data_IF_427999059962
#
_entry.id   IF_427999059962
#
_cell.length_a   1.000
_cell.length_b   1.000
_cell.length_c   1.000
_cell.angle_alpha   90.00
_cell.angle_beta   90.00
_cell.angle_gamma   90.00
#
_symmetry.space_group_name_H-M   'P 1'
#
loop_
_entity.id
_entity.type
_entity.pdbx_description
1 polymer ?
#
# COMPACT_ATOMS: atom_id res chain seq x y z
N UNK A 1 0.24 -2.41 11.51
CA UNK A 1 -0.80 -1.88 10.26
C UNK A 1 -0.17 -1.28 9.61
N UNK A 2 0.39 -1.47 8.16
CA UNK A 2 1.29 -1.04 7.23
C UNK A 2 1.41 0.21 7.33
N UNK A 3 2.20 1.27 7.90
CA UNK A 3 1.99 2.67 8.01
C UNK A 3 3.40 3.41 7.17
N UNK A 4 3.92 2.68 6.82
CA UNK A 4 5.25 3.16 5.83
C UNK A 4 5.59 2.39 4.66
N UNK A 5 6.10 2.76 3.47
CA UNK A 5 5.83 1.84 2.14
C UNK A 5 7.32 2.59 1.39
N UNK A 6 7.43 2.23 0.44
CA UNK A 6 8.76 2.43 -0.41
C UNK A 6 8.23 2.25 -1.90
N UNK A 7 8.86 3.12 -2.84
CA UNK A 7 8.73 3.27 -4.28
C UNK A 7 10.20 3.77 -4.84
N UNK A 8 10.80 2.42 -5.44
CA UNK A 8 12.02 2.65 -6.29
C UNK A 8 11.99 2.19 -7.79
N UNK A 9 10.73 1.53 -7.63
CA UNK A 9 10.62 0.90 -9.45
C UNK A 9 10.59 2.37 -9.64
N UNK A 10 10.91 1.83 -11.54
CA UNK A 10 11.21 2.98 -12.86
C UNK A 10 9.32 2.75 -13.31
N UNK A 11 9.34 3.66 -14.34
CA UNK A 11 8.36 3.41 -14.90
C UNK A 11 8.45 2.65 -16.08
N UNK A 12 9.74 2.38 -16.70
CA UNK A 12 9.63 0.88 -17.62
C UNK A 12 9.23 -0.33 -16.66
N UNK A 13 9.20 -0.44 -15.13
CA UNK A 13 9.03 -1.61 -14.62
C UNK A 13 7.38 -1.51 -14.53
N UNK A 14 6.98 -0.99 -14.04
CA UNK A 14 5.51 -0.81 -13.89
C UNK A 14 4.92 -0.86 -14.78
N UNK A 15 5.39 0.35 -16.27
CA UNK A 15 4.77 0.14 -17.39
C UNK A 15 4.38 -1.69 -17.95
N UNK A 16 5.67 -2.13 -17.75
CA UNK A 16 5.86 -3.37 -18.35
C UNK A 16 4.92 -4.54 -17.61
N UNK A 17 4.94 -4.10 -16.09
CA UNK A 17 4.64 -5.54 -15.06
C UNK A 17 3.07 -4.92 -15.31
N UNK A 18 2.64 -4.12 -15.27
CA UNK A 18 0.57 -4.15 -15.22
C UNK A 18 0.15 -4.29 -16.89
N UNK A 19 1.22 -3.98 -17.88
CA UNK A 19 0.67 -3.66 -19.45
C UNK A 19 0.03 -2.60 -19.55
N UNK A 20 0.27 -1.34 -19.23
CA UNK A 20 0.29 0.01 -19.12
C UNK A 20 -0.30 0.55 -20.44
N UNK A 21 -1.14 1.31 -21.09
CA UNK A 21 -0.97 1.72 -22.34
C UNK A 21 -1.08 3.13 -22.43
N UNK A 22 -0.70 4.07 -21.41
CA UNK A 22 0.01 4.92 -21.32
C UNK A 22 0.92 5.31 -22.41
N UNK A 23 0.90 6.51 -23.23
CA UNK A 23 1.79 6.43 -24.27
C UNK A 23 3.16 7.52 -24.15
N UNK A 24 2.73 8.25 -23.30
CA UNK A 24 3.66 9.46 -22.74
C UNK A 24 4.69 8.90 -21.21
N UNK A 25 5.92 8.12 -21.58
CA UNK A 25 6.35 7.91 -20.58
C UNK A 25 6.45 9.12 -18.63
N UNK A 26 6.60 8.68 -17.80
CA UNK A 26 6.40 9.12 -16.26
C UNK A 26 8.17 9.53 -16.28
N UNK A 27 8.54 10.71 -15.41
CA UNK A 27 9.13 10.61 -14.62
C UNK A 27 8.95 9.98 -12.89
N UNK A 28 9.19 8.79 -12.84
CA UNK A 28 9.10 8.72 -11.60
C UNK A 28 10.05 8.55 -10.77
N UNK A 29 10.24 9.45 -9.46
CA UNK A 29 11.18 9.51 -8.22
C UNK A 29 10.57 8.35 -7.24
N UNK A 30 12.53 7.99 -6.61
CA UNK A 30 12.54 7.03 -5.93
C UNK A 30 12.00 7.74 -4.24
N UNK A 31 11.16 7.03 -4.13
CA UNK A 31 10.79 7.40 -2.71
C UNK A 31 10.74 6.29 -1.53
N UNK A 32 11.65 6.71 -0.60
CA UNK A 32 12.33 5.85 0.48
C UNK A 32 11.55 5.57 1.72
N UNK A 33 10.96 6.59 1.95
CA UNK A 33 10.33 6.70 3.20
C UNK A 33 7.91 6.99 3.07
N UNK A 34 7.85 6.49 2.17
CA UNK A 34 6.65 6.75 2.07
C UNK A 34 5.02 6.49 3.17
N UNK A 35 4.95 8.19 3.62
CA UNK A 35 4.25 8.38 4.72
C UNK A 35 2.54 8.62 4.46
N UNK A 36 1.60 8.20 5.38
CA UNK A 36 -0.24 8.38 5.17
C UNK A 36 -0.10 9.94 4.87
N UNK A 37 -1.21 10.09 4.29
CA UNK A 37 -1.94 11.90 3.39
C UNK A 37 -0.82 12.07 2.20
N UNK A 38 0.32 11.38 1.79
CA UNK A 38 0.77 11.79 1.11
C UNK A 38 0.59 11.35 -0.83
N UNK A 39 0.99 11.75 -1.65
CA UNK A 39 0.06 11.33 -3.11
C UNK A 39 0.95 9.77 -3.09
N UNK A 40 0.33 9.02 -3.43
CA UNK A 40 1.24 7.55 -4.11
C UNK A 40 0.46 6.68 -5.61
N UNK A 41 1.27 6.00 -6.37
CA UNK A 41 1.29 5.85 -7.43
C UNK A 41 0.01 4.23 -7.02
N UNK A 42 -0.96 4.33 -7.84
CA UNK A 42 -2.32 3.74 -8.01
C UNK A 42 -2.80 3.19 -9.29
N UNK A 43 -2.74 1.67 -9.18
CA UNK A 43 -3.01 1.46 -10.86
C UNK A 43 -4.46 0.90 -10.87
N UNK A 44 -5.57 1.77 -11.78
CA UNK A 44 -6.97 1.32 -11.72
C UNK A 44 -7.48 0.56 -13.35
N UNK A 45 -8.64 -0.34 -13.42
CA UNK A 45 -9.02 -0.50 -14.56
C UNK A 45 -9.76 0.82 -15.34
N UNK A 46 -9.27 1.33 -16.40
CA UNK A 46 -9.95 1.94 -17.45
C UNK A 46 -10.33 1.41 -18.83
N UNK A 47 -11.66 1.27 -18.77
CA UNK A 47 -11.87 -0.38 -19.77
C UNK A 47 -11.95 -1.38 -19.63
N UNK A 48 -10.85 -1.89 -20.81
CA UNK A 48 -9.90 -2.98 -21.20
C UNK A 48 -8.46 -2.65 -20.84
N UNK A 49 -7.82 -1.46 -20.37
CA UNK A 49 -6.95 -1.37 -20.01
C UNK A 49 -6.65 -0.99 -18.15
N UNK A 50 -5.20 -1.35 -17.68
CA UNK A 50 -5.25 -0.41 -16.59
C UNK A 50 -4.36 1.01 -16.83
N UNK A 51 -4.19 1.65 -15.79
CA UNK A 51 -4.21 3.17 -15.99
C UNK A 51 -3.49 3.25 -14.64
N UNK A 52 -2.20 4.19 -14.66
CA UNK A 52 -1.17 4.40 -13.51
C UNK A 52 -2.15 6.07 -13.43
N UNK A 53 -2.15 6.31 -12.03
CA UNK A 53 -2.62 7.48 -11.25
C UNK A 53 -1.61 7.98 -9.71
N UNK A 54 -1.69 8.82 -9.41
CA UNK A 54 -1.60 9.28 -8.24
C UNK A 54 -2.55 9.48 -7.45
N UNK A 55 -2.47 9.08 -6.16
CA UNK A 55 -4.05 9.23 -4.88
C UNK A 55 -3.44 9.28 -3.35
N UNK A 56 -4.53 10.20 -2.62
CA UNK A 56 -3.48 10.72 -1.53
C UNK A 56 -4.25 9.37 -0.51
N UNK A 57 -2.81 8.69 -0.11
CA UNK A 57 -2.91 7.51 0.61
C UNK A 57 -3.44 8.47 2.11
N UNK A 58 -4.56 8.15 2.17
CA UNK A 58 -5.95 8.36 3.35
C UNK A 58 -7.17 8.54 2.30
N UNK A 59 -8.07 7.33 2.64
CA UNK A 59 -9.31 7.60 1.80
C UNK A 59 -10.47 8.52 2.82
N UNK A 60 -10.73 9.05 1.74
CA UNK A 60 -12.08 10.29 2.12
C UNK A 60 -12.90 9.83 1.55
N UNK A 61 -14.22 9.15 1.95
CA UNK A 61 -15.02 8.68 1.26
C UNK A 61 -16.28 9.57 0.71
N UNK A 62 -16.77 9.94 -0.30
CA UNK A 62 -17.63 10.66 -1.45
C UNK A 62 -18.57 11.13 -0.72
N UNK A 63 -19.47 10.40 0.43
CA UNK A 63 -20.21 10.76 1.04
C UNK A 63 -19.53 11.91 1.89
N UNK A 64 -18.57 11.79 2.30
CA UNK A 64 -18.12 12.69 3.52
C UNK A 64 -18.50 14.14 3.78
N UNK A 65 -18.92 14.47 4.75
CA UNK A 65 -19.83 15.99 4.89
C UNK A 65 -19.19 17.11 5.42
N UNK A 66 -17.62 16.64 6.50
CA UNK A 66 -16.84 17.24 7.36
C UNK A 66 -15.56 17.70 6.36
N UNK A 67 -14.89 18.69 6.87
CA UNK A 67 -13.74 18.84 7.03
C UNK A 67 -13.09 17.44 6.75
N UNK A 68 -11.79 17.97 5.36
CA UNK A 68 -10.97 16.70 5.37
C UNK A 68 -10.02 16.44 6.72
N UNK A 69 -9.39 17.38 7.69
CA UNK A 69 -9.07 17.31 8.26
C UNK A 69 -9.27 16.10 9.44
N UNK A 70 -11.10 16.37 9.33
CA UNK A 70 -11.75 15.51 10.08
C UNK A 70 -12.14 14.07 9.93
N UNK A 71 -11.12 13.56 9.03
CA UNK A 71 -11.43 12.20 8.39
C UNK A 71 -10.92 11.15 9.86
N UNK A 72 -11.27 10.59 10.10
CA UNK A 72 -10.93 9.65 10.78
C UNK A 72 -9.63 8.36 10.30
N UNK A 73 -9.01 7.76 10.65
CA UNK A 73 -7.68 6.94 10.50
C UNK A 73 -8.24 6.11 9.41
N UNK A 74 -8.22 6.35 7.62
CA UNK A 74 -8.35 5.33 6.86
C UNK A 74 -7.32 5.16 5.49
N UNK A 75 -5.89 5.34 6.12
CA UNK A 75 -5.04 4.88 5.39
C UNK A 75 -4.94 2.90 5.01
N UNK A 76 -5.64 2.61 6.27
CA UNK A 76 -5.49 0.91 6.25
C UNK A 76 -6.99 0.22 5.84
N UNK A 77 -7.78 -0.26 5.10
CA UNK A 77 -8.79 -1.13 5.95
C UNK A 77 -8.29 -2.19 6.27
N UNK A 78 -9.35 -2.69 6.65
CA UNK A 78 -9.18 -4.47 7.90
C UNK A 78 -10.12 -4.99 6.89
N UNK A 79 -9.28 -6.40 6.08
CA UNK A 79 -10.47 -6.86 5.31
C UNK A 79 -11.26 -8.43 5.60
N UNK A 80 -11.33 -7.91 7.09
CA UNK A 80 -12.69 -8.53 8.31
C UNK A 80 -13.85 -7.39 8.42
N UNK A 81 -13.97 -6.54 8.53
CA UNK A 81 -15.12 -5.66 8.57
C UNK A 81 -14.99 -4.73 7.24
N UNK A 82 -14.33 -4.61 5.92
CA UNK A 82 -14.60 -4.03 4.30
C UNK A 82 -15.63 -3.91 4.43
N UNK A 83 -16.40 -5.29 4.18
CA UNK A 83 -17.72 -5.04 3.59
C UNK A 83 -18.88 -4.55 4.35
N UNK A 84 -18.81 -4.44 5.55
CA UNK A 84 -19.87 -3.52 6.27
C UNK A 84 -19.44 -2.44 6.95
N UNK A 85 -18.12 -1.71 6.97
CA UNK A 85 -17.59 -0.32 7.52
C UNK A 85 -18.50 0.39 6.87
N UNK A 86 -19.20 1.34 6.99
CA UNK A 86 -19.46 2.62 5.97
C UNK A 86 -18.60 3.27 5.26
N UNK A 87 -16.78 3.47 5.63
CA UNK A 87 -15.49 3.65 5.39
C UNK A 87 -15.55 3.69 3.40
N UNK A 88 -15.44 2.41 4.10
CA UNK A 88 -15.13 1.23 2.74
C UNK A 88 -16.09 0.44 2.19
N UNK A 89 -17.41 0.32 2.62
CA UNK A 89 -18.07 -1.03 1.42
C UNK A 89 -18.91 -0.39 0.23
N UNK A 90 -18.89 0.99 0.19
CA UNK A 90 -19.14 1.60 -1.17
C UNK A 90 -18.31 1.45 -2.08
N UNK A 91 -16.59 1.73 -1.64
CA UNK A 91 -15.25 2.00 -2.13
C UNK A 91 -15.31 -0.11 -2.84
N UNK A 92 -15.56 -0.56 -2.11
CA UNK A 92 -15.02 -2.43 -2.34
C UNK A 92 -15.98 -2.64 -3.10
N UNK A 93 -16.98 -1.86 -3.59
CA UNK A 93 -18.15 -2.14 -4.90
C UNK A 93 -17.51 -2.13 -5.96
N UNK A 94 -16.83 -0.62 -6.06
CA UNK A 94 -16.90 -0.02 -7.25
C UNK A 94 -15.41 0.70 -7.62
N UNK A 95 -15.06 0.58 -6.68
CA UNK A 95 -13.43 1.58 -7.25
C UNK A 95 -12.41 1.25 -5.83
N UNK A 96 -12.25 -0.24 -6.77
CA UNK A 96 -10.77 -1.15 -6.15
C UNK A 96 -9.83 -0.73 -7.36
N UNK A 97 -8.80 -1.10 -6.56
CA UNK A 97 -7.60 -0.36 -6.88
C UNK A 97 -6.09 -1.38 -6.72
N UNK A 98 -5.08 -1.34 -7.40
CA UNK A 98 -3.67 -1.86 -6.83
C UNK A 98 -2.49 -1.11 -6.62
N UNK A 99 -2.18 -1.21 -5.48
CA UNK A 99 -0.85 -0.13 -4.91
C UNK A 99 0.48 -0.88 -4.96
N UNK A 100 1.44 -0.42 -6.08
CA UNK A 100 2.65 -0.96 -6.24
C UNK A 100 3.81 -0.49 -5.50
N UNK A 101 4.51 -1.33 -4.67
CA UNK A 101 5.23 -0.58 -3.15
C UNK A 101 6.71 -1.63 -4.02
N UNK A 102 7.78 -1.33 -3.59
CA UNK A 102 8.84 -1.98 -3.77
C UNK A 102 9.09 -2.68 -2.45
N UNK A 103 8.49 -2.33 -1.41
CA UNK A 103 8.50 -3.07 -0.10
C UNK A 103 7.62 -1.65 1.28
N UNK A 104 7.60 -2.88 1.78
CA UNK A 104 6.88 -1.97 3.37
C UNK A 104 7.85 -1.93 4.42
N UNK A 105 7.81 -1.11 5.30
CA UNK A 105 7.99 -1.29 7.13
C UNK A 105 7.05 -1.92 7.87
N UNK A 106 7.31 -2.62 9.00
CA UNK A 106 6.79 -2.70 10.35
C UNK A 106 7.35 -2.88 11.37
N UNK A 107 7.33 -2.26 12.46
CA UNK A 107 8.13 -2.18 13.69
C UNK A 107 7.98 -3.89 14.95
N UNK A 108 8.90 -3.68 15.17
CA UNK A 108 8.66 -5.25 16.30
C UNK A 108 9.96 -4.47 17.37
N UNK A 109 9.37 -5.30 18.70
CA UNK A 109 10.06 -5.20 20.11
C UNK A 109 9.13 -4.35 20.87
N UNK A 110 9.73 -3.98 22.40
CA UNK A 110 8.75 -2.85 23.28
C UNK A 110 8.39 -1.73 22.73
N UNK A 111 7.12 -1.73 23.57
CA UNK A 111 6.68 -0.13 22.96
C UNK A 111 7.30 1.01 22.71
N UNK A 112 8.27 1.13 23.14
CA UNK A 112 9.36 2.59 23.61
C UNK A 112 10.52 2.28 22.93
N UNK A 113 11.00 1.07 22.24
CA UNK A 113 12.12 0.02 21.82
C UNK A 113 11.85 -0.77 20.62
N UNK A 114 10.77 -0.09 19.67
CA UNK A 114 10.68 -0.95 18.77
C UNK A 114 11.56 -0.45 17.70
N UNK A 115 12.12 -1.57 16.67
CA UNK A 115 13.44 -1.29 15.98
C UNK A 115 12.57 -1.67 14.62
N UNK A 116 12.79 -1.18 13.44
CA UNK A 116 12.35 -1.17 12.34
C UNK A 116 12.71 -2.71 11.45
N UNK A 117 11.94 -2.91 10.85
CA UNK A 117 12.18 -3.96 10.08
C UNK A 117 11.73 -3.75 8.17
N UNK A 118 12.32 -3.97 7.16
CA UNK A 118 11.44 -3.48 5.92
C UNK A 118 11.67 -5.28 5.30
N UNK A 119 10.85 -5.49 4.61
CA UNK A 119 9.56 -6.39 4.13
C UNK A 119 9.87 -5.77 2.66
N UNK A 120 10.11 -7.23 1.90
CA UNK A 120 10.47 -7.06 -0.16
C UNK A 120 10.13 -8.70 -0.17
N UNK A 121 9.33 -8.86 -1.37
CA UNK A 121 9.43 -9.65 -2.07
C UNK A 121 10.62 -10.46 -2.53
N UNK A 122 11.01 -11.87 -1.94
CA UNK A 122 12.24 -12.77 -2.11
C UNK A 122 12.94 -12.43 -3.50
N UNK A 123 11.53 -12.36 -4.54
CA UNK A 123 11.98 -12.21 -6.30
C UNK A 123 12.38 -10.62 -7.04
N UNK A 124 12.71 -10.13 -5.68
CA UNK A 124 13.18 -8.75 -6.22
C UNK A 124 12.28 -7.78 -6.79
N UNK A 125 10.97 -8.20 -6.99
CA UNK A 125 10.38 -7.44 -7.97
C UNK A 125 9.14 -6.63 -7.03
N UNK A 126 8.93 -5.79 -7.91
CA UNK A 126 7.71 -4.63 -6.51
C UNK A 126 6.65 -5.48 -6.17
N UNK A 127 6.15 -5.55 -4.83
CA UNK A 127 4.90 -6.25 -4.35
C UNK A 127 3.62 -5.48 -4.86
N UNK A 128 2.35 -5.66 -5.01
CA UNK A 128 1.27 -5.14 -5.30
C UNK A 128 0.57 -5.37 -3.98
N UNK A 129 -0.18 -4.07 -3.64
CA UNK A 129 -1.18 -4.12 -2.36
C UNK A 129 -2.35 -3.90 -3.49
N UNK A 130 -3.40 -4.84 -2.69
CA UNK A 130 -4.69 -4.40 -2.92
C UNK A 130 -5.53 -3.23 -2.08
N UNK A 131 -6.12 -2.47 -2.78
CA UNK A 131 -6.45 -0.78 -2.54
C UNK A 131 -7.63 -0.90 -2.72
N UNK A 132 -8.38 -0.01 -2.48
CA UNK A 132 -9.84 0.71 -2.61
C UNK A 132 -9.56 1.95 -2.91
N UNK A 133 -10.08 2.86 -3.55
CA UNK A 133 -10.25 4.64 -3.63
C UNK A 133 -11.14 4.90 -3.55
N UNK A 134 -11.59 6.22 -3.43
CA UNK A 134 -12.82 7.08 -3.65
C UNK A 134 -12.35 8.70 -4.02
N UNK A 135 -13.42 8.73 -4.72
CA UNK A 135 -13.16 10.70 -5.10
C UNK A 135 -14.62 11.62 -4.09
N UNK A 136 -13.79 12.59 -3.81
CA UNK A 136 -14.44 13.41 -2.36
C UNK A 136 -14.47 14.23 -2.95
N UNK A 137 -15.56 15.38 -3.03
CA UNK A 137 -15.35 16.92 -3.32
C UNK A 137 -16.18 17.53 -2.05
N UNK A 138 -15.48 18.92 -1.68
CA UNK A 138 -15.76 19.70 -0.48
C UNK A 138 -17.21 20.14 -1.13
N UNK A 139 -18.09 20.48 -0.40
CA UNK A 139 -19.09 20.89 -0.67
C UNK A 139 -19.10 22.40 -0.36
N UNK A 140 -18.33 23.49 -0.26
CA UNK A 140 -18.01 24.65 0.45
C UNK A 140 -16.81 25.24 -0.88
N UNK A 141 -15.92 24.76 -0.83
CA UNK A 141 -14.63 24.87 -1.74
C UNK A 141 -14.93 24.69 -3.20
N UNK A 142 -15.47 23.19 -3.29
CA UNK A 142 -15.35 22.51 -4.72
C UNK A 142 -13.92 21.88 -4.89
N UNK A 143 -13.22 21.96 -3.95
CA UNK A 143 -11.92 21.36 -3.84
C UNK A 143 -11.92 20.18 -4.35
N UNK A 144 -11.57 19.03 -5.36
CA UNK A 144 -11.60 17.44 -5.63
C UNK A 144 -10.69 16.95 -4.95
N UNK A 145 -10.28 15.89 -3.88
CA UNK A 145 -9.33 15.16 -3.72
C UNK A 145 -9.76 13.30 -4.18
N UNK A 146 -9.15 12.58 -4.91
CA UNK A 146 -8.93 11.22 -4.78
C UNK A 146 -7.89 10.92 -4.19
N UNK A 147 -8.50 9.84 -3.06
CA UNK A 147 -7.76 9.55 -1.80
C UNK A 147 -7.86 7.66 -1.80
N UNK A 148 -6.78 7.22 -1.58
CA UNK A 148 -6.66 5.27 -1.70
C UNK A 148 -6.88 4.85 0.04
N UNK A 149 -6.98 3.49 0.06
CA UNK A 149 -6.26 3.18 1.21
C UNK A 149 -6.14 1.71 0.97
N UNK A 150 -4.85 1.31 2.14
CA UNK A 150 -4.56 -0.05 1.57
C UNK A 150 -5.47 -1.24 2.26
N UNK A 151 -5.57 -2.31 1.72
CA UNK A 151 -6.82 -3.28 2.28
C UNK A 151 -5.31 -4.09 3.55
N UNK A 152 -5.69 -4.51 4.79
CA UNK A 152 -4.98 -5.07 5.22
C UNK A 152 -5.75 -6.29 6.15
N UNK A 153 -5.18 -7.77 6.05
CA UNK A 153 -5.53 -8.78 6.88
C UNK A 153 -4.49 -9.27 7.52
N UNK A 154 -5.22 -10.55 8.37
CA UNK A 154 -4.09 -11.33 9.60
C UNK A 154 -2.84 -11.38 8.42
N UNK A 155 -1.54 -11.65 9.94
CA UNK A 155 0.20 -11.79 9.59
C UNK A 155 -0.15 -13.81 8.73
N UNK A 156 0.21 -13.91 8.49
CA UNK A 156 0.63 -15.21 8.12
C UNK A 156 2.21 -15.49 8.77
N UNK A 157 2.32 -16.63 8.92
CA UNK A 157 3.44 -17.01 10.17
C UNK A 157 4.68 -16.73 9.71
N UNK A 158 5.10 -16.60 9.11
CA UNK A 158 6.65 -15.14 8.78
C UNK A 158 5.91 -13.99 9.21
N UNK A 159 5.19 -13.05 8.54
CA UNK A 159 4.62 -12.13 9.43
C UNK A 159 4.49 -11.77 10.57
N UNK A 160 3.92 -12.73 11.43
CA UNK A 160 3.54 -12.84 12.98
C UNK A 160 4.65 -12.76 13.71
N UNK A 161 6.24 -12.85 13.25
CA UNK A 161 7.59 -12.90 13.62
C UNK A 161 7.91 -11.26 13.91
N UNK A 162 7.21 -10.14 13.51
CA UNK A 162 7.16 -9.01 13.23
C UNK A 162 5.62 -8.49 13.71
N UNK A 163 4.76 -8.43 13.03
CA UNK A 163 3.64 -7.54 13.50
C UNK A 163 2.50 -8.60 13.08
N UNK A 164 1.20 -8.77 13.89
CA UNK A 164 0.32 -9.14 13.74
C UNK A 164 -0.54 -9.48 12.24
N UNK A 165 0.07 -8.13 11.56
CA UNK A 165 -1.31 -7.48 10.22
C UNK A 165 -0.16 -7.62 9.32
N UNK A 166 -1.05 -7.73 8.02
CA UNK A 166 0.16 -7.38 6.61
C UNK A 166 -0.73 -7.18 6.02
N UNK A 167 -0.24 -6.13 4.81
CA UNK A 167 -1.09 -5.63 3.71
C UNK A 167 -1.25 -7.09 3.08
N UNK A 168 -2.58 -6.87 2.64
CA UNK A 168 -2.86 -8.08 1.57
C UNK A 168 -2.03 -7.68 -0.37
N UNK A 169 -1.20 -8.84 -0.76
CA UNK A 169 -0.32 -9.05 -1.60
C UNK A 169 -1.14 -9.59 -2.27
N UNK A 170 -1.64 -9.31 -3.58
CA UNK A 170 -2.05 -9.84 -4.86
C UNK A 170 -0.75 -10.50 -5.67
N UNK A 171 -1.07 -11.56 -6.71
CA UNK A 171 -0.51 -11.97 -7.37
C UNK A 171 -1.29 -11.70 -8.36
N UNK A 172 -0.07 -11.75 -9.73
CA UNK A 172 -0.62 -11.06 -10.92
C UNK A 172 -1.80 -11.55 -11.63
N UNK A 173 -2.26 -12.69 -11.13
CA UNK A 173 -2.66 -13.85 -11.77
C UNK A 173 -4.36 -13.31 -11.40
N UNK A 174 -4.37 -12.70 -10.23
CA UNK A 174 -5.44 -12.00 -9.25
C UNK A 174 -5.64 -10.67 -9.98
N UNK A 175 -4.97 -9.83 -10.39
CA UNK A 175 -5.10 -8.58 -10.54
C UNK A 175 -6.11 -8.08 -11.34
N UNK A 176 -6.62 -8.85 -12.13
CA UNK A 176 -7.56 -8.01 -13.16
C UNK A 176 -9.12 -8.36 -12.36
N UNK A 177 -9.02 -9.97 -12.07
CA UNK A 177 -10.52 -10.35 -11.02
C UNK A 177 -10.89 -9.15 -9.64
N UNK A 178 -9.70 -8.83 -8.76
CA UNK A 178 -9.95 -8.04 -7.98
C UNK A 178 -10.29 -6.25 -8.48
N UNK A 179 -9.66 -6.23 -10.07
CA UNK A 179 -10.46 -4.78 -10.25
C UNK A 179 -11.66 -5.03 -10.74
N UNK A 180 -12.50 -6.07 -11.31
CA UNK A 180 -13.37 -6.30 -12.08
C UNK A 180 -14.54 -6.15 -10.59
N UNK A 181 -14.41 -6.96 -9.78
CA UNK A 181 -15.41 -6.90 -8.87
C UNK A 181 -15.04 -7.41 -7.21
N UNK A 182 -15.51 -7.41 -6.30
CA UNK A 182 -15.26 -7.47 -5.07
C UNK A 182 -15.06 -8.63 -4.73
N UNK A 183 -13.60 -9.35 -4.81
CA UNK A 183 -13.20 -10.77 -4.40
C UNK A 183 -12.63 -10.78 -3.18
N UNK A 184 -13.56 -11.22 -2.51
CA UNK A 184 -13.44 -10.79 -0.84
C UNK A 184 -12.63 -12.05 -0.52
N UNK A 185 -12.96 -13.50 -1.52
CA UNK A 185 -11.83 -14.38 -0.85
C UNK A 185 -9.87 -14.75 -1.63
N UNK A 186 -9.87 -13.15 -1.90
CA UNK A 186 -8.37 -12.82 -2.20
C UNK A 186 -7.89 -11.80 -1.30
N UNK A 187 -8.60 -11.88 -0.22
CA UNK A 187 -8.57 -10.70 0.59
C UNK A 187 -7.92 -11.22 1.81
N UNK A 188 -6.84 -12.41 1.77
CA UNK A 188 -5.93 -13.20 3.09
C UNK A 188 -4.20 -13.03 2.81
N UNK A 189 -3.66 -13.52 3.69
CA UNK A 189 -2.57 -13.51 3.78
C UNK A 189 -1.72 -13.91 2.46
N UNK A 190 -0.54 -13.36 2.22
CA UNK A 190 0.34 -13.53 1.34
C UNK A 190 0.68 -15.50 1.43
N UNK A 191 1.69 -16.09 0.59
CA UNK A 191 2.01 -17.13 1.13
C UNK A 191 3.37 -16.81 2.00
N UNK A 192 3.84 -17.51 2.82
CA UNK A 192 4.90 -17.41 3.60
C UNK A 192 6.13 -17.47 2.87
N UNK A 193 6.37 -17.80 1.84
CA UNK A 193 7.87 -18.01 0.95
C UNK A 193 8.20 -16.77 0.22
N UNK A 194 6.98 -15.37 0.07
CA UNK A 194 7.11 -15.00 -0.95
C UNK A 194 7.61 -13.87 -0.84
N UNK A 195 8.27 -13.67 0.81
CA UNK A 195 8.69 -12.14 1.42
C UNK A 195 9.84 -12.60 1.96
N UNK A 196 10.84 -11.69 2.03
CA UNK A 196 11.71 -11.38 2.84
C UNK A 196 12.00 -10.28 4.03
N UNK A 197 12.68 -10.03 4.85
CA UNK A 197 12.68 -9.20 5.66
C UNK A 197 14.18 -9.04 6.27
N UNK A 198 14.77 -8.19 6.82
CA UNK A 198 16.09 -7.40 7.54
C UNK A 198 15.38 -6.39 8.45
N UNK A 199 16.28 -6.09 9.51
CA UNK A 199 16.68 -5.02 10.21
C UNK A 199 17.24 -3.42 9.32
N UNK A 200 16.63 -2.39 9.48
CA UNK A 200 17.17 -0.94 8.93
C UNK A 200 17.21 -0.34 10.06
N UNK A 201 17.85 1.01 9.75
CA UNK A 201 18.20 1.55 10.79
C UNK A 201 16.89 2.71 11.30
N UNK A 202 16.76 3.19 12.31
CA UNK A 202 15.82 3.65 13.23
C UNK A 202 15.54 5.46 12.32
N UNK A 203 16.40 5.45 11.41
CA UNK A 203 16.24 6.81 10.46
C UNK A 203 14.50 6.52 10.00
N UNK A 204 14.12 5.79 9.23
CA UNK A 204 12.93 5.50 9.06
C UNK A 204 11.66 6.23 9.95
N UNK A 205 12.19 6.02 11.00
CA UNK A 205 10.81 6.58 12.23
C UNK A 205 10.81 8.08 11.84
N UNK A 206 11.28 9.01 11.15
CA UNK A 206 11.40 10.53 10.93
C UNK A 206 10.72 9.70 9.42
N UNK A 207 9.19 10.14 9.78
CA UNK A 207 8.72 10.32 8.26
C UNK A 207 8.84 11.39 6.95
N UNK A 208 9.75 12.56 7.89
CA UNK A 208 10.90 13.48 6.84
C UNK A 208 12.04 12.91 6.23
N UNK A 209 12.35 11.79 7.00
CA UNK A 209 13.72 11.19 6.33
C UNK A 209 13.36 9.97 4.88
N UNK A 210 14.06 10.70 3.97
CA UNK A 210 14.02 9.89 2.49
C UNK A 210 15.49 9.44 2.11
N UNK A 211 16.40 9.11 2.62
CA UNK A 211 17.45 8.52 2.32
C UNK A 211 17.29 6.67 1.78
N UNK A 212 18.13 6.58 1.10
CA UNK A 212 18.23 5.45 0.53
C UNK A 212 18.40 4.15 1.50
N UNK A 213 19.30 4.46 2.49
CA UNK A 213 19.93 3.58 3.44
C UNK A 213 18.58 2.90 4.56
N UNK A 214 17.41 3.65 4.33
CA UNK A 214 16.46 2.91 4.99
C UNK A 214 15.82 2.11 4.71
N UNK A 215 15.98 1.31 3.24
CA UNK A 215 15.88 0.04 3.08
C UNK A 215 17.28 -1.10 3.08
N UNK A 216 18.47 -0.66 3.52
CA UNK A 216 19.12 -1.38 3.84
C UNK A 216 19.52 -2.00 4.88
N UNK A 217 20.19 -3.18 4.61
CA UNK A 217 20.21 -3.86 6.15
C UNK A 217 21.57 -3.15 7.06
N UNK A 218 21.00 -2.91 8.08
CA UNK A 218 22.33 -2.62 9.36
C UNK A 218 23.23 -3.60 9.42
N UNK A 219 24.60 -3.31 9.79
CA UNK A 219 25.97 -4.25 9.77
C UNK A 219 25.51 -5.60 11.01
N UNK A 220 24.83 -5.62 11.85
CA UNK A 220 24.31 -6.11 13.04
C UNK A 220 23.02 -6.73 12.81
N UNK A 221 22.23 -6.62 11.76
CA UNK A 221 20.43 -6.47 11.53
C UNK A 221 20.74 -8.07 11.20
N UNK A 222 20.38 -9.51 11.88
CA UNK A 222 20.04 -10.40 11.35
C UNK A 222 19.04 -10.52 10.58
N UNK A 223 19.15 -11.13 8.90
CA UNK A 223 17.86 -11.73 8.54
C UNK A 223 16.71 -12.74 8.87
N UNK A 224 15.35 -12.09 9.25
CA UNK A 224 14.33 -13.34 9.39
C UNK A 224 14.58 -14.08 9.04
N UNK A 225 15.40 -15.12 9.57
CA UNK A 225 15.25 -16.45 9.54
C UNK A 225 14.06 -17.34 9.06
N UNK A 226 13.65 -17.82 8.06
CA UNK A 226 12.75 -18.63 7.24
C UNK A 226 12.17 -19.86 8.52
#
# INVERSE_FOLDING_TARGET
>A
MCGRFTQTYTWAEIYAMYNLTATTPRNIQPRYNIAPTTQVGVITQEGEHLAYSEMRWWLVPSWWSKDLKSVPTTFNARSEDIASKPMFRTALKSTRCLIPATGFFEWSGPKEARLPWFISAKDGRPLTFAGLYDRWKDRETGEEVTSCTIITCDANPFMQKIHTRMPVILQESDWRAWLAEPRVDLLKPANDDNLQAWRVSTNVNSSRYQGEDTMQPIETGGLLDG
#
